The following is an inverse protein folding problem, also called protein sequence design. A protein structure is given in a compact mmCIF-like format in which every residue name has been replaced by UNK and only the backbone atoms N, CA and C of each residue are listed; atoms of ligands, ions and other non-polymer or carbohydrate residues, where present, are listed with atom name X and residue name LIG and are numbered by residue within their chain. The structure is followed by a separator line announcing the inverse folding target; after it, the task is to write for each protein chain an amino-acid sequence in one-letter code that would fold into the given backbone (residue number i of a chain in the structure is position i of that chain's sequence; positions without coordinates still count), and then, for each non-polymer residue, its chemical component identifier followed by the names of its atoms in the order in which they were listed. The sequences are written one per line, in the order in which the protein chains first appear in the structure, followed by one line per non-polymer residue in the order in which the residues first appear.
data_IF_346835294975
#
_entry.id   IF_346835294975
#
_cell.length_a   1.000
_cell.length_b   1.000
_cell.length_c   1.000
_cell.angle_alpha   90.00
_cell.angle_beta   90.00
_cell.angle_gamma   90.00
#
_symmetry.space_group_name_H-M   'P 1'
#
loop_
_entity.id
_entity.type
_entity.pdbx_description
1 polymer ?
#
# COMPACT_ATOMS: atom_id res chain seq x y z
N UNK A 1 11.25 16.16 -4.58
CA UNK A 1 11.30 15.82 -3.44
C UNK A 1 9.77 15.90 -3.11
N UNK A 2 8.94 14.65 -3.40
CA UNK A 2 7.88 15.10 -3.46
C UNK A 2 6.65 14.72 -2.57
N UNK A 3 5.86 15.62 -2.45
CA UNK A 3 4.44 15.95 -1.20
C UNK A 3 3.05 15.53 -1.82
N UNK A 4 3.10 13.85 -1.02
CA UNK A 4 1.72 13.61 -1.37
C UNK A 4 0.56 13.69 -0.33
N UNK A 5 -0.96 14.47 -0.66
CA UNK A 5 -1.59 14.58 -0.10
C UNK A 5 -2.33 13.80 0.40
N UNK A 6 -3.01 13.23 0.00
CA UNK A 6 -3.83 11.47 -0.41
C UNK A 6 -3.27 10.48 -1.11
N UNK A 7 -3.40 9.15 -0.87
CA UNK A 7 -3.59 8.26 -1.83
C UNK A 7 -4.78 8.67 -3.29
N UNK A 8 -4.49 8.79 -4.32
CA UNK A 8 -5.24 9.11 -5.31
C UNK A 8 -6.41 7.63 -5.35
N UNK A 9 -5.75 6.55 -5.50
CA UNK A 9 -6.49 5.38 -5.40
C UNK A 9 -5.85 4.35 -3.76
N UNK A 10 -6.62 3.43 -3.81
CA UNK A 10 -6.45 2.50 -2.63
C UNK A 10 -7.29 1.20 -2.92
N UNK A 11 -6.53 0.42 -3.11
CA UNK A 11 -7.01 -1.36 -3.77
C UNK A 11 -6.67 -2.15 -2.87
N UNK A 12 -7.53 -3.26 -2.05
CA UNK A 12 -7.13 -4.02 -1.42
C UNK A 12 -7.54 -5.29 -2.44
N UNK A 13 -6.83 -6.41 -2.18
CA UNK A 13 -6.63 -7.56 -3.35
C UNK A 13 -6.54 -8.64 -2.36
N UNK A 14 -6.47 -9.76 -3.05
CA UNK A 14 -6.39 -11.35 -2.43
C UNK A 14 -5.82 -11.99 -3.82
N UNK A 15 -4.96 -13.15 -3.73
CA UNK A 15 -4.53 -13.75 -4.43
C UNK A 15 -3.61 -15.00 -4.22
N UNK A 16 -3.20 -16.03 -4.68
CA UNK A 16 -1.91 -16.76 -4.88
C UNK A 16 -0.61 -16.60 -5.29
N UNK A 17 0.20 -16.74 -3.87
CA UNK A 17 1.47 -16.49 -4.32
C UNK A 17 2.23 -17.86 -4.46
N UNK A 18 2.54 -18.27 -5.41
CA UNK A 18 3.35 -19.37 -5.90
C UNK A 18 4.89 -19.44 -5.18
N UNK A 19 5.51 -18.31 -5.06
CA UNK A 19 6.78 -18.21 -4.08
C UNK A 19 6.34 -18.56 -2.70
N UNK A 20 5.62 -18.32 -2.27
CA UNK A 20 5.01 -18.58 -0.55
C UNK A 20 4.12 -19.59 -0.60
N UNK A 21 3.60 -20.33 -1.32
CA UNK A 21 2.93 -21.86 -1.72
C UNK A 21 1.50 -21.64 -0.80
N UNK A 22 1.19 -20.03 -0.94
CA UNK A 22 0.04 -19.95 0.37
C UNK A 22 -0.86 -18.53 -0.40
N UNK A 23 -2.35 -18.84 0.01
CA UNK A 23 -2.71 -16.99 -0.27
C UNK A 23 -1.88 -16.26 0.18
N UNK A 24 -2.20 -15.23 -0.28
CA UNK A 24 -1.98 -13.59 -0.18
C UNK A 24 -2.85 -12.51 0.07
N UNK A 25 -2.75 -11.55 0.76
CA UNK A 25 -3.46 -10.42 0.61
C UNK A 25 -2.78 -9.40 0.95
N UNK A 26 -3.06 -8.28 0.03
CA UNK A 26 -2.52 -6.97 -0.09
C UNK A 26 -2.94 -5.41 -0.14
N UNK A 27 -2.72 -4.85 -0.40
CA UNK A 27 -2.97 -3.52 -0.91
C UNK A 27 -2.19 -2.55 -1.42
N UNK A 28 -2.24 -1.93 -2.27
CA UNK A 28 -1.66 -1.10 -3.38
C UNK A 28 -2.19 0.52 -2.82
N UNK A 29 -1.53 1.22 -2.63
CA UNK A 29 -2.21 2.46 -3.17
C UNK A 29 -1.33 3.32 -4.43
N UNK A 30 -1.80 4.43 -4.69
CA UNK A 30 -1.47 5.17 -5.81
C UNK A 30 -1.31 6.95 -4.96
N UNK A 31 0.02 6.79 -5.56
CA UNK A 31 0.47 8.61 -4.60
C UNK A 31 0.36 9.30 -5.79
N UNK A 32 -0.54 10.39 -6.04
CA UNK A 32 0.05 11.66 -7.41
C UNK A 32 1.06 12.53 -6.62
N UNK A 33 1.83 13.00 -7.03
CA UNK A 33 2.53 14.26 -7.09
C UNK A 33 3.26 14.99 -8.28
N UNK A 34 3.07 16.35 -8.23
CA UNK A 34 3.58 17.07 -8.98
C UNK A 34 3.80 16.28 -10.95
N UNK A 35 3.33 15.48 -11.10
CA UNK A 35 3.07 14.75 -12.19
C UNK A 35 3.96 13.86 -12.29
N UNK A 36 4.30 13.34 -11.24
CA UNK A 36 4.70 11.66 -11.02
C UNK A 36 3.77 10.97 -10.25
N UNK A 37 3.40 9.86 -10.69
CA UNK A 37 2.65 8.90 -10.15
C UNK A 37 3.11 7.43 -9.37
N UNK A 38 2.86 7.19 -8.26
CA UNK A 38 4.26 6.23 -7.25
C UNK A 38 2.87 5.24 -6.71
N UNK A 39 3.17 3.87 -7.01
CA UNK A 39 2.64 3.09 -6.49
C UNK A 39 3.37 2.46 -5.38
N UNK A 40 2.94 2.11 -3.98
CA UNK A 40 3.34 1.18 -3.11
C UNK A 40 2.51 0.14 -3.18
N UNK A 41 2.86 -1.12 -3.24
CA UNK A 41 2.44 -2.46 -2.89
C UNK A 41 2.57 -3.09 -1.32
N UNK A 42 1.61 -3.15 -0.76
CA UNK A 42 1.97 -3.90 0.80
C UNK A 42 1.23 -5.67 0.31
N UNK A 43 2.23 -6.84 0.55
CA UNK A 43 1.49 -7.83 0.02
C UNK A 43 2.42 -8.75 1.53
N UNK A 44 1.13 -9.41 2.00
CA UNK A 44 1.95 -10.62 2.99
C UNK A 44 1.16 -12.01 3.29
N UNK A 45 1.00 -12.69 3.50
CA UNK A 45 0.12 -14.30 3.39
C UNK A 45 -0.94 -13.84 4.11
N UNK A 46 -1.99 -14.56 3.30
CA UNK A 46 -3.22 -14.35 3.97
C UNK A 46 -3.83 -14.06 5.70
N UNK A 47 -3.10 -15.06 6.86
CA UNK A 47 -3.19 -14.86 7.72
C UNK A 47 -2.80 -13.50 8.70
N UNK A 48 -1.71 -12.88 7.60
CA UNK A 48 -1.10 -11.61 8.06
C UNK A 48 -1.76 -10.67 7.68
N UNK A 49 -3.34 -10.72 7.74
CA UNK A 49 -3.97 -9.47 7.41
C UNK A 49 -4.55 -8.14 7.89
N UNK A 50 -4.25 -8.38 9.39
CA UNK A 50 -3.83 -7.08 10.14
C UNK A 50 -2.69 -6.67 10.04
N UNK A 51 -1.74 -7.31 9.81
CA UNK A 51 -0.50 -6.24 9.72
C UNK A 51 -0.19 -5.67 8.50
N UNK A 52 -0.95 -6.28 7.00
CA UNK A 52 -0.88 -5.54 6.35
C UNK A 52 -1.87 -4.01 6.29
N UNK A 53 -2.67 -3.64 6.85
CA UNK A 53 -3.68 -3.43 7.43
C UNK A 53 -3.08 -2.04 7.92
N UNK A 54 -1.95 -2.20 9.03
CA UNK A 54 -1.42 -1.54 10.02
C UNK A 54 -0.04 -0.71 9.61
N UNK A 55 0.52 -1.74 8.76
CA UNK A 55 1.97 -1.28 8.24
C UNK A 55 1.20 -0.13 7.30
N UNK A 56 -0.30 -0.40 6.34
CA UNK A 56 -0.61 0.62 5.33
C UNK A 56 -1.23 1.79 5.72
N UNK A 57 -1.37 2.14 7.34
CA UNK A 57 -2.00 2.51 7.98
C UNK A 57 -1.20 4.01 8.45
N UNK A 58 0.12 2.96 9.11
CA UNK A 58 1.36 3.73 9.27
C UNK A 58 2.40 4.42 8.30
N UNK A 59 1.97 3.96 7.01
CA UNK A 59 2.53 4.59 5.93
C UNK A 59 1.82 5.39 5.56
N UNK A 60 0.72 5.70 5.44
CA UNK A 60 -0.49 6.74 5.04
C UNK A 60 0.00 8.15 6.30
N UNK A 61 -0.06 7.78 7.66
CA UNK A 61 0.06 8.25 8.72
C UNK A 61 1.71 9.51 8.61
N UNK A 62 2.62 8.54 8.32
CA UNK A 62 3.88 9.13 7.83
C UNK A 62 4.35 9.69 6.43
N UNK A 63 3.06 9.60 5.63
CA UNK A 63 3.29 10.41 4.39
C UNK A 63 3.04 12.14 5.06
N UNK A 64 4.21 12.35 4.79
CA UNK A 64 4.44 14.05 5.76
C UNK A 64 4.12 15.23 4.15
N UNK A 65 2.78 15.98 4.35
CA UNK A 65 2.41 16.54 3.69
C UNK A 65 3.24 18.46 3.94
N UNK A 66 3.83 18.80 2.48
CA UNK A 66 4.73 20.35 2.83
C UNK A 66 3.85 21.09 2.08
N UNK A 67 3.23 22.03 2.72
CA UNK A 67 2.59 23.11 1.91
C UNK A 67 3.68 23.54 1.53
#
# INVERSE_FOLDING_TARGET
MDGYERPAWQVRFRGWSSALKEPICGMALLLICERHAHALVLIAPKHARSFVQDECSRVMSSLRVRH
#
